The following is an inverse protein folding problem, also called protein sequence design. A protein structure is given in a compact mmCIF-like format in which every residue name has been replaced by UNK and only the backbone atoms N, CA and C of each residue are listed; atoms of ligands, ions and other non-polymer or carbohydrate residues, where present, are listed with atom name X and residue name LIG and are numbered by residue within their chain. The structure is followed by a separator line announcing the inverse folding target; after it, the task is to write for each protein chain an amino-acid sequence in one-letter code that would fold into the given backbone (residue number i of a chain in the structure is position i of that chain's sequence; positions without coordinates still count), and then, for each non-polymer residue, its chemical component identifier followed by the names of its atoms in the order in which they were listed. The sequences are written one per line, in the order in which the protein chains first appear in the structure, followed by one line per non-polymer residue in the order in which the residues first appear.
data_IF_385033962838
#
_entry.id   IF_385033962838
#
_cell.length_a   1.000
_cell.length_b   1.000
_cell.length_c   1.000
_cell.angle_alpha   90.00
_cell.angle_beta   90.00
_cell.angle_gamma   90.00
#
_symmetry.space_group_name_H-M   'P 1'
#
loop_
_entity.id
_entity.type
_entity.pdbx_description
1 polymer ?
#
# COMPACT_ATOMS: atom_id res chain seq x y z
N UNK A 1 -21.46 -20.60 -2.24
CA UNK A 1 -22.90 -20.27 -2.09
C UNK A 1 -23.55 -19.20 -3.60
N UNK A 2 -24.03 -19.29 -3.63
CA UNK A 2 -24.87 -19.33 -4.66
C UNK A 2 -25.84 -17.34 -4.73
N UNK A 3 -26.11 -16.71 -5.73
CA UNK A 3 -27.08 -15.67 -5.60
C UNK A 3 -28.39 -15.66 -4.55
N UNK A 4 -29.26 -17.22 -5.52
CA UNK A 4 -30.29 -17.77 -4.33
C UNK A 4 -30.42 -18.14 -3.23
N UNK A 5 -29.30 -18.46 -2.89
CA UNK A 5 -29.07 -19.20 -1.23
C UNK A 5 -29.00 -17.87 -0.43
N UNK A 6 -28.58 -16.76 -0.97
CA UNK A 6 -28.91 -15.14 -0.37
C UNK A 6 -30.70 -14.07 0.00
N UNK A 7 -31.63 -14.99 -0.90
CA UNK A 7 -32.85 -15.07 -0.75
C UNK A 7 -33.35 -14.50 0.72
N UNK A 8 -33.81 -12.93 1.14
CA UNK A 8 -34.14 -12.82 2.32
C UNK A 8 -33.23 -12.62 3.10
N UNK A 9 -32.04 -12.86 3.27
CA UNK A 9 -31.06 -12.59 4.32
C UNK A 9 -30.45 -11.23 3.79
N UNK A 10 -30.00 -10.77 5.05
CA UNK A 10 -29.43 -9.70 5.55
C UNK A 10 -27.88 -9.78 4.73
N UNK A 11 -27.11 -8.81 3.78
CA UNK A 11 -25.95 -8.79 3.53
C UNK A 11 -24.97 -7.72 3.67
N UNK A 12 -23.64 -8.03 3.57
CA UNK A 12 -22.90 -6.43 4.00
C UNK A 12 -21.76 -6.69 2.65
N UNK A 13 -22.39 -5.32 2.34
CA UNK A 13 -21.75 -4.96 0.91
C UNK A 13 -20.45 -3.90 0.93
N UNK A 14 -18.99 -4.38 0.80
CA UNK A 14 -17.86 -2.96 0.84
C UNK A 14 -18.02 -2.37 -0.63
N UNK A 15 -18.26 -1.63 -1.01
CA UNK A 15 -18.39 -0.68 -2.14
C UNK A 15 -17.74 0.71 -2.13
N UNK A 16 -17.09 0.77 -3.27
CA UNK A 16 -16.58 2.09 -3.31
C UNK A 16 -17.53 3.11 -4.50
N UNK A 17 -18.78 2.70 -4.50
CA UNK A 17 -19.35 3.65 -5.30
C UNK A 17 -19.40 3.87 -6.98
N UNK A 18 -18.23 3.08 -7.37
CA UNK A 18 -17.98 2.81 -9.31
C UNK A 18 -19.38 1.76 -9.72
N UNK A 19 -18.46 1.50 -11.05
CA UNK A 19 -19.31 0.48 -11.67
C UNK A 19 -19.97 -1.22 -11.08
N UNK A 20 -18.75 -1.96 -10.35
CA UNK A 20 -18.74 -2.76 -10.23
C UNK A 20 -19.89 -2.75 -8.68
N UNK A 21 -19.44 -1.73 -7.80
CA UNK A 21 -20.68 -1.54 -6.87
C UNK A 21 -22.07 -1.37 -6.98
N UNK A 22 -22.18 -0.35 -7.69
CA UNK A 22 -23.48 -0.39 -8.06
C UNK A 22 -24.42 -2.04 -8.63
N UNK A 23 -23.54 -1.93 -10.20
CA UNK A 23 -23.94 -3.01 -10.41
C UNK A 23 -24.36 -4.51 -9.58
N UNK A 24 -23.88 -4.91 -8.77
CA UNK A 24 -23.50 -6.12 -7.52
C UNK A 24 -24.50 -5.43 -6.61
N UNK A 25 -24.56 -4.59 -5.91
CA UNK A 25 -25.74 -4.03 -4.88
C UNK A 25 -27.05 -4.15 -5.50
N UNK A 26 -27.46 -3.73 -6.84
CA UNK A 26 -28.89 -3.92 -7.76
C UNK A 26 -29.15 -5.50 -8.35
N UNK A 27 -27.74 -6.43 -8.79
CA UNK A 27 -28.13 -7.53 -8.92
C UNK A 27 -28.52 -8.42 -7.72
N UNK A 28 -27.71 -8.01 -6.18
CA UNK A 28 -28.69 -8.38 -5.03
C UNK A 28 -29.88 -7.98 -4.70
N UNK A 29 -30.50 -6.74 -4.65
CA UNK A 29 -31.40 -6.66 -4.22
C UNK A 29 -32.65 -6.87 -5.09
N UNK A 30 -32.34 -6.65 -6.23
CA UNK A 30 -33.22 -7.32 -7.42
C UNK A 30 -33.62 -8.75 -7.13
N UNK A 31 -32.63 -9.73 -6.76
CA UNK A 31 -32.94 -11.05 -6.29
C UNK A 31 -33.56 -11.21 -4.87
N UNK A 32 -34.42 -9.85 -4.51
CA UNK A 32 -34.59 -9.89 -2.89
C UNK A 32 -33.80 -10.32 -1.36
N UNK A 33 -32.62 -9.75 -2.04
CA UNK A 33 -31.11 -9.77 -0.37
C UNK A 33 -31.65 -8.24 -0.14
N UNK A 34 -31.58 -8.28 1.51
CA UNK A 34 -31.20 -7.07 1.83
C UNK A 34 -30.03 -6.38 2.29
N UNK A 35 -29.36 -5.36 1.12
CA UNK A 35 -28.00 -5.02 1.35
C UNK A 35 -28.03 -3.87 1.92
N UNK A 36 -27.12 -4.32 2.70
CA UNK A 36 -26.53 -2.93 3.67
C UNK A 36 -24.79 -2.40 2.69
N UNK A 37 -25.18 -1.67 2.09
CA UNK A 37 -23.84 -1.01 1.83
C UNK A 37 -22.65 -0.61 2.47
N UNK A 38 -21.80 -0.58 2.79
CA UNK A 38 -20.48 0.25 3.53
C UNK A 38 -19.75 0.67 2.57
N UNK A 39 -19.03 1.68 2.51
CA UNK A 39 -18.30 2.62 2.14
C UNK A 39 -17.57 2.98 3.19
N UNK A 40 -15.83 2.75 2.79
CA UNK A 40 -14.96 3.07 4.25
C UNK A 40 -14.34 4.64 3.56
N UNK A 41 -14.47 5.46 3.76
CA UNK A 41 -13.35 6.51 3.64
C UNK A 41 -12.06 6.43 4.17
N UNK A 42 -11.05 6.32 3.04
CA UNK A 42 -9.86 6.20 2.72
C UNK A 42 -9.48 6.90 2.50
N UNK A 43 -10.20 8.46 2.48
CA UNK A 43 -9.19 9.54 1.80
C UNK A 43 -8.91 9.56 0.19
N UNK A 44 -9.88 8.67 -0.50
CA UNK A 44 -9.47 9.02 -1.98
C UNK A 44 -9.70 9.73 -3.08
N UNK A 45 -8.93 10.29 -3.14
CA UNK A 45 -8.03 11.53 -4.16
C UNK A 45 -9.59 11.64 -5.13
N UNK A 46 -9.59 10.17 -6.12
CA UNK A 46 -10.82 10.64 -7.13
C UNK A 46 -11.97 10.68 -6.92
N UNK A 47 -12.87 10.76 -5.62
CA UNK A 47 -14.32 10.55 -4.84
C UNK A 47 -13.94 11.82 -4.57
N UNK A 48 -14.94 13.19 -4.78
CA UNK A 48 -15.40 13.78 -3.90
C UNK A 48 -16.51 14.00 -2.89
N UNK A 49 -17.04 13.13 -3.42
CA UNK A 49 -18.79 13.21 -2.73
C UNK A 49 -18.67 11.91 -2.52
N UNK A 50 -18.79 11.72 -0.51
CA UNK A 50 -18.24 10.49 -0.21
C UNK A 50 -20.40 10.40 0.04
N UNK A 51 -20.78 11.60 0.13
CA UNK A 51 -22.46 11.41 0.78
C UNK A 51 -23.41 10.79 -0.50
N UNK A 52 -22.65 11.27 -1.71
CA UNK A 52 -23.21 10.95 -3.25
C UNK A 52 -23.20 9.52 -3.43
N UNK A 53 -21.68 8.69 -3.00
CA UNK A 53 -21.51 7.24 -2.99
C UNK A 53 -22.81 6.81 -2.24
N UNK A 54 -22.91 7.00 -0.56
CA UNK A 54 -24.13 6.20 -0.62
C UNK A 54 -25.29 6.57 -1.02
N UNK A 55 -25.70 8.01 -1.45
CA UNK A 55 -26.91 7.82 -1.96
C UNK A 55 -27.01 6.84 -3.49
N UNK A 56 -26.17 6.96 -4.33
CA UNK A 56 -25.96 5.80 -5.75
C UNK A 56 -26.33 4.73 -4.71
N UNK A 57 -25.98 3.99 -3.78
CA UNK A 57 -26.02 2.74 -3.27
C UNK A 57 -27.43 2.67 -2.82
N UNK A 58 -28.50 3.55 -2.49
CA UNK A 58 -29.69 3.14 -2.37
C UNK A 58 -30.69 3.54 -3.53
N UNK A 59 -29.97 4.03 -4.32
CA UNK A 59 -30.68 4.05 -5.72
C UNK A 59 -30.55 2.91 -6.29
N UNK A 60 -29.74 2.03 -6.34
CA UNK A 60 -29.21 0.67 -6.99
C UNK A 60 -30.00 -0.13 -5.79
N UNK A 61 -30.79 -0.20 -4.68
CA UNK A 61 -31.15 -1.05 -3.86
C UNK A 61 -31.19 -1.40 -2.78
N UNK A 62 -29.80 -0.48 -2.05
CA UNK A 62 -29.28 -1.20 -1.05
C UNK A 62 -30.39 -0.45 -0.10
N UNK A 63 -30.79 -1.19 1.14
CA UNK A 63 -31.59 -1.05 2.28
C UNK A 63 -31.37 -0.40 3.05
N UNK A 64 -29.64 -0.34 3.27
CA UNK A 64 -29.42 0.99 3.37
C UNK A 64 -28.12 1.15 3.09
N UNK A 65 -27.63 2.33 3.52
CA UNK A 65 -26.28 2.67 2.76
C UNK A 65 -25.32 3.79 4.08
N UNK A 66 -24.34 2.95 4.13
CA UNK A 66 -23.49 4.41 5.71
C UNK A 66 -22.13 4.48 5.09
N UNK A 67 -21.20 5.30 5.62
CA UNK A 67 -19.96 5.56 5.30
C UNK A 67 -19.19 5.01 6.85
N UNK A 68 -18.30 4.70 6.66
CA UNK A 68 -16.78 4.82 8.07
C UNK A 68 -16.31 5.41 7.56
N UNK A 69 -15.46 5.77 8.49
CA UNK A 69 -14.18 6.59 8.93
C UNK A 69 -13.28 5.69 9.11
N UNK A 70 -12.39 5.57 7.82
CA UNK A 70 -11.05 4.66 8.17
C UNK A 70 -9.75 4.96 7.81
N UNK A 71 -10.02 6.41 8.11
CA UNK A 71 -8.37 7.10 7.38
C UNK A 71 -7.06 6.76 8.64
N UNK A 72 -8.09 6.92 10.20
CA UNK A 72 -7.03 6.43 10.78
C UNK A 72 -6.20 5.26 10.89
N UNK A 73 -7.12 4.47 10.42
CA UNK A 73 -6.16 2.74 10.22
C UNK A 73 -5.66 2.48 9.12
N UNK A 74 -5.92 3.21 8.24
CA UNK A 74 -5.07 2.85 6.75
C UNK A 74 -3.81 3.97 7.40
N UNK A 75 -4.03 5.02 7.67
CA UNK A 75 -2.64 5.91 8.37
C UNK A 75 -1.64 4.97 9.07
N UNK A 76 -2.20 4.59 10.19
CA UNK A 76 -1.28 3.38 11.36
C UNK A 76 -0.93 2.15 10.56
N UNK A 77 -1.48 1.49 9.89
CA UNK A 77 -1.09 0.39 9.03
C UNK A 77 0.14 0.97 8.04
N UNK A 78 -0.23 2.05 7.25
CA UNK A 78 0.94 2.26 6.22
C UNK A 78 1.96 2.94 6.36
N UNK A 79 1.70 2.93 7.93
CA UNK A 79 3.25 3.35 8.69
C UNK A 79 3.60 2.26 9.19
N UNK A 80 3.00 1.05 9.40
CA UNK A 80 4.39 -0.02 9.41
C UNK A 80 4.53 -0.65 8.35
N UNK A 81 4.19 -0.12 6.92
CA UNK A 81 4.64 -0.30 6.04
C UNK A 81 5.54 0.02 6.11
N UNK A 82 6.05 1.42 5.82
CA UNK A 82 7.05 2.54 6.24
C UNK A 82 8.08 2.13 6.60
N UNK A 83 7.64 2.16 8.19
CA UNK A 83 8.66 1.19 9.15
C UNK A 83 9.55 0.20 9.04
N UNK A 84 8.87 -0.85 8.26
CA UNK A 84 9.25 -2.18 7.77
C UNK A 84 9.97 -1.97 6.50
N UNK A 85 9.79 -0.98 6.05
CA UNK A 85 9.88 -0.65 4.30
C UNK A 85 9.78 -1.74 3.72
N UNK A 86 8.36 -2.17 3.48
CA UNK A 86 7.39 -3.28 3.62
C UNK A 86 7.61 -2.71 1.82
N UNK A 87 7.65 -1.75 0.80
CA UNK A 87 7.62 -1.94 -0.28
C UNK A 87 7.44 -3.42 -1.30
N UNK A 88 6.66 -3.67 -1.88
CA UNK A 88 6.48 -5.09 -3.13
C UNK A 88 7.51 -4.75 -4.32
N UNK A 89 7.60 -5.65 -5.10
CA UNK A 89 8.54 -5.47 -6.27
C UNK A 89 8.38 -4.41 -6.82
N UNK A 90 9.82 -3.64 -7.79
CA UNK A 90 9.90 -2.45 -8.10
C UNK A 90 9.70 -1.25 -7.16
N UNK A 91 9.15 -1.18 -6.16
CA UNK A 91 8.67 -0.03 -5.37
C UNK A 91 7.32 0.41 -5.12
N UNK A 92 6.46 -0.57 -5.39
CA UNK A 92 5.09 -0.58 -5.34
C UNK A 92 5.11 -0.69 -3.17
N UNK A 93 4.57 0.26 -3.20
CA UNK A 93 3.95 0.73 -1.39
C UNK A 93 2.84 0.03 -0.60
N UNK A 94 2.64 -0.99 -1.70
CA UNK A 94 1.50 -1.60 -0.91
C UNK A 94 0.36 -0.94 -0.62
N UNK A 95 -0.08 -0.09 -1.34
CA UNK A 95 -1.22 1.11 -0.89
C UNK A 95 -2.75 0.81 -1.13
N UNK A 96 -2.72 -0.29 -2.07
CA UNK A 96 -3.88 -1.10 -2.45
C UNK A 96 -4.14 -2.56 -1.30
N UNK A 97 -3.26 -3.11 -1.22
CA UNK A 97 -3.11 -4.18 -0.16
C UNK A 97 -3.34 -3.98 1.42
N UNK A 98 -2.88 -2.73 1.68
CA UNK A 98 -2.89 -2.21 3.35
C UNK A 98 -4.38 -1.63 2.87
N UNK A 99 -4.67 -0.72 2.28
CA UNK A 99 -6.15 -0.35 2.33
C UNK A 99 -7.11 -1.15 2.47
N UNK A 100 -7.20 -2.34 1.75
CA UNK A 100 -7.98 -3.25 2.09
C UNK A 100 -7.86 -3.97 3.44
N UNK A 101 -6.49 -4.55 4.43
CA UNK A 101 -6.96 -4.38 5.15
C UNK A 101 -7.73 -3.92 6.31
N UNK A 102 -7.43 -2.16 6.47
CA UNK A 102 -7.97 -1.14 7.11
C UNK A 102 -9.80 -1.22 6.58
N UNK A 103 -9.81 -1.32 5.27
CA UNK A 103 -11.23 -1.52 4.96
C UNK A 103 -12.07 -2.75 5.71
N UNK A 104 -11.62 -3.75 5.91
CA UNK A 104 -12.37 -5.03 6.30
C UNK A 104 -12.08 -4.55 8.14
N UNK A 105 -11.09 -4.36 8.34
CA UNK A 105 -10.75 -3.91 10.05
C UNK A 105 -12.37 -2.55 10.68
N UNK A 106 -12.14 -2.18 9.65
CA UNK A 106 -13.12 -0.41 9.93
C UNK A 106 -14.44 -1.26 9.80
N UNK A 107 -14.79 -2.14 9.10
CA UNK A 107 -16.37 -2.74 8.64
C UNK A 107 -16.81 -3.55 9.72
N UNK A 108 -16.05 -4.70 9.70
CA UNK A 108 -16.17 -5.48 10.62
C UNK A 108 -17.07 -5.68 11.85
N UNK A 109 -16.61 -4.45 12.80
CA UNK A 109 -17.45 -4.17 14.06
C UNK A 109 -18.38 -3.93 13.66
N UNK A 110 -19.49 -3.24 12.98
CA UNK A 110 -20.35 -2.33 12.58
C UNK A 110 -20.68 -3.38 11.93
N UNK A 111 -20.22 -4.46 10.98
CA UNK A 111 -20.91 -5.68 10.33
C UNK A 111 -21.82 -6.65 11.95
N UNK A 112 -20.55 -6.66 12.37
CA UNK A 112 -20.98 -7.81 13.74
C UNK A 112 -21.73 -6.95 14.78
N UNK A 113 -21.97 -5.57 14.74
CA UNK A 113 -22.95 -5.02 15.66
C UNK A 113 -24.43 -4.93 15.03
N UNK A 114 -24.58 -5.61 13.75
CA UNK A 114 -25.73 -5.70 13.33
C UNK A 114 -26.24 -7.39 12.97
N UNK A 115 -25.33 -8.13 13.50
CA UNK A 115 -25.85 -9.34 13.04
C UNK A 115 -26.07 -10.11 11.95
N UNK A 116 -25.22 -9.04 11.11
CA UNK A 116 -24.76 -9.82 9.86
C UNK A 116 -24.23 -10.59 9.99
N UNK A 117 -23.55 -12.02 9.22
CA UNK A 117 -22.79 -13.21 9.03
C UNK A 117 -22.43 -13.44 7.41
N UNK A 118 -22.84 -12.42 6.82
CA UNK A 118 -22.27 -12.30 5.19
C UNK A 118 -22.13 -11.31 4.80
N UNK A 119 -20.55 -11.24 4.03
CA UNK A 119 -19.91 -10.12 3.34
C UNK A 119 -20.33 -10.49 1.86
N UNK A 120 -19.96 -9.04 1.28
CA UNK A 120 -19.79 -9.41 -0.21
C UNK A 120 -19.05 -7.95 -0.53
N UNK A 121 -18.27 -8.17 -1.43
CA UNK A 121 -17.46 -7.40 -2.55
C UNK A 121 -17.08 -7.22 -4.04
N UNK A 122 -17.11 -5.99 -4.09
CA UNK A 122 -16.79 -6.24 -5.95
C UNK A 122 -15.27 -6.55 -6.40
N UNK A 123 -14.64 -7.03 -5.90
CA UNK A 123 -13.20 -7.63 -6.56
C UNK A 123 -13.57 -8.64 -7.24
N UNK A 124 -12.83 -8.57 -8.52
CA UNK A 124 -12.59 -9.87 -9.52
C UNK A 124 -12.60 -10.95 -9.19
N UNK A 125 -12.22 -12.14 -9.72
CA UNK A 125 -11.75 -13.11 -9.39
C UNK A 125 -10.07 -13.53 -10.28
N UNK A 126 -10.03 -12.46 -11.12
CA UNK A 126 -8.32 -12.40 -11.31
C UNK A 126 -7.26 -11.71 -10.51
N UNK A 127 -8.20 -10.62 -9.73
CA UNK A 127 -6.68 -9.79 -8.82
C UNK A 127 -6.68 -10.18 -7.42
N UNK A 128 -6.06 -9.81 -6.91
CA UNK A 128 -5.36 -10.05 -5.57
C UNK A 128 -6.26 -9.46 -4.55
N UNK A 129 -6.87 -8.84 -5.00
CA UNK A 129 -8.30 -7.98 -3.78
C UNK A 129 -9.37 -8.99 -3.17
N UNK A 130 -9.28 -9.98 -4.10
CA UNK A 130 -10.65 -10.88 -3.61
C UNK A 130 -9.84 -11.88 -2.66
N UNK A 131 -9.00 -11.89 -2.71
CA UNK A 131 -7.85 -13.02 -1.94
C UNK A 131 -8.02 -11.72 -0.74
N UNK A 132 -7.66 -10.64 -0.81
CA UNK A 132 -7.39 -10.04 0.72
C UNK A 132 -8.48 -9.48 1.52
N UNK A 133 -9.61 -9.58 0.56
CA UNK A 133 -10.77 -9.52 1.62
C UNK A 133 -11.46 -10.35 2.05
N UNK A 134 -11.05 -11.67 1.31
CA UNK A 134 -11.64 -13.15 1.95
C UNK A 134 -10.79 -13.37 3.27
N UNK A 135 -9.49 -13.22 2.88
CA UNK A 135 -8.41 -13.65 4.05
C UNK A 135 -8.49 -12.92 5.57
N UNK A 136 -8.49 -11.19 5.34
CA UNK A 136 -8.86 -10.76 6.20
C UNK A 136 -9.37 -10.83 6.66
N UNK A 137 -11.25 -10.74 5.95
CA UNK A 137 -12.44 -11.04 6.97
C UNK A 137 -12.16 -12.53 8.06
N UNK A 138 -11.85 -13.53 7.13
CA UNK A 138 -11.81 -14.87 7.65
C UNK A 138 -10.93 -15.09 8.91
N UNK A 139 -9.74 -13.65 8.94
CA UNK A 139 -8.69 -13.93 10.18
C UNK A 139 -9.29 -12.84 11.46
N UNK A 140 -10.47 -12.19 10.94
CA UNK A 140 -10.59 -11.87 12.03
C UNK A 140 -12.08 -11.81 12.66
N UNK A 141 -12.69 -12.30 11.27
CA UNK A 141 -14.27 -13.23 11.90
C UNK A 141 -14.28 -14.57 10.87
N UNK A 142 -13.71 -15.35 11.48
CA UNK A 142 -13.89 -16.94 10.69
C UNK A 142 -15.42 -17.24 10.84
N UNK A 143 -16.23 -16.98 11.81
CA UNK A 143 -17.80 -17.12 11.54
C UNK A 143 -18.25 -16.46 10.51
N UNK A 144 -17.59 -15.68 9.75
CA UNK A 144 -18.14 -14.61 8.57
C UNK A 144 -17.94 -15.57 7.38
N UNK A 145 -19.23 -15.56 6.85
CA UNK A 145 -19.07 -16.06 5.55
C UNK A 145 -19.01 -14.64 4.20
N UNK A 146 -18.05 -15.33 3.12
CA UNK A 146 -17.56 -14.37 2.41
C UNK A 146 -18.49 -14.59 0.75
N UNK A 147 -19.17 -14.14 0.20
CA UNK A 147 -19.91 -14.14 -1.17
C UNK A 147 -19.16 -13.09 -2.20
N UNK A 148 -18.61 -14.06 -2.88
CA UNK A 148 -18.18 -12.94 -3.95
C UNK A 148 -18.68 -13.24 -5.20
N UNK A 149 -19.23 -11.81 -5.89
CA UNK A 149 -20.23 -12.29 -6.99
C UNK A 149 -19.36 -12.94 -8.28
N UNK A 150 -18.16 -12.23 -8.45
CA UNK A 150 -17.21 -12.44 -9.58
C UNK A 150 -16.85 -13.86 -9.48
N UNK A 151 -17.00 -15.02 -8.71
CA UNK A 151 -17.28 -15.97 -8.28
C UNK A 151 -18.45 -16.83 -8.41
N UNK A 152 -19.49 -16.12 -8.62
CA UNK A 152 -20.71 -16.89 -9.00
C UNK A 152 -21.09 -16.85 -10.42
N UNK A 153 -21.45 -18.29 -10.94
CA UNK A 153 -21.29 -18.34 -12.37
C UNK A 153 -22.49 -17.96 -13.09
N UNK A 154 -23.67 -17.58 -12.72
CA UNK A 154 -24.78 -16.68 -12.48
C UNK A 154 -24.44 -14.99 -13.11
N UNK A 155 -23.59 -14.49 -12.15
CA UNK A 155 -23.34 -13.20 -12.13
C UNK A 155 -21.97 -13.01 -13.00
N UNK A 156 -20.83 -13.94 -13.88
CA UNK A 156 -20.24 -13.46 -14.58
C UNK A 156 -20.71 -14.18 -15.91
N UNK A 157 -21.56 -14.69 -16.30
CA UNK A 157 -22.60 -15.30 -17.75
C UNK A 157 -23.32 -14.30 -17.62
N UNK A 158 -23.83 -13.17 -16.94
CA UNK A 158 -24.64 -12.11 -17.32
C UNK A 158 -23.88 -10.90 -17.63
N UNK A 159 -23.24 -10.39 -16.34
CA UNK A 159 -22.43 -9.71 -16.20
C UNK A 159 -20.72 -9.49 -16.55
N UNK A 160 -19.94 -10.49 -16.73
CA UNK A 160 -19.09 -10.57 -15.96
C UNK A 160 -18.05 -9.76 -17.42
N UNK A 161 -18.37 -8.90 -18.08
CA UNK A 161 -17.63 -8.15 -18.66
C UNK A 161 -17.79 -6.57 -18.51
N UNK A 162 -17.06 -5.29 -18.31
CA UNK A 162 -17.24 -4.14 -18.59
C UNK A 162 -18.62 -3.25 -19.45
N UNK A 163 -18.15 -3.75 -20.50
CA UNK A 163 -19.43 -3.54 -21.40
C UNK A 163 -20.79 -4.10 -20.65
N UNK A 164 -20.59 -5.08 -20.41
CA UNK A 164 -22.30 -5.59 -19.94
C UNK A 164 -22.75 -4.72 -18.62
N UNK A 165 -21.49 -4.52 -17.54
CA UNK A 165 -22.23 -4.12 -16.57
C UNK A 165 -22.72 -2.81 -17.11
N UNK A 166 -22.25 -1.89 -17.87
CA UNK A 166 -22.72 -0.68 -18.04
C UNK A 166 -23.80 -0.58 -18.99
N UNK A 167 -24.55 -1.15 -19.65
CA UNK A 167 -25.46 -1.28 -20.47
C UNK A 167 -26.76 -2.10 -19.60
N UNK A 168 -26.21 -3.01 -18.57
CA UNK A 168 -26.89 -3.57 -17.04
C UNK A 168 -27.50 -2.11 -16.52
N UNK A 169 -26.53 -1.31 -16.25
CA UNK A 169 -26.83 -0.07 -15.41
C UNK A 169 -27.77 0.81 -16.11
N UNK A 170 -27.84 0.83 -17.24
CA UNK A 170 -28.68 2.06 -18.16
C UNK A 170 -29.88 1.12 -18.39
N UNK A 171 -29.84 -0.37 -18.47
CA UNK A 171 -31.33 -0.84 -18.58
C UNK A 171 -32.36 -0.19 -17.37
N UNK A 172 -31.32 -0.21 -16.33
CA UNK A 172 -31.77 -0.08 -14.87
C UNK A 172 -32.03 1.20 -14.60
N UNK A 173 -31.51 2.00 -15.68
CA UNK A 173 -31.35 3.54 -15.42
C UNK A 173 -30.68 4.03 -13.77
N UNK A 174 -29.46 2.85 -13.62
CA UNK A 174 -28.03 3.48 -12.54
C UNK A 174 -27.25 3.88 -13.31
N UNK A 175 -27.37 5.35 -12.01
CA UNK A 175 -26.05 6.46 -12.46
C UNK A 175 -25.11 5.59 -12.55
N UNK A 176 -23.86 5.78 -12.92
CA UNK A 176 -22.50 5.22 -12.72
C UNK A 176 -21.76 6.38 -13.92
N UNK A 177 -20.70 6.92 -13.52
CA UNK A 177 -19.60 7.78 -13.40
C UNK A 177 -18.69 6.74 -14.60
N UNK A 178 -18.92 5.28 -14.96
CA UNK A 178 -17.82 4.89 -15.70
C UNK A 178 -18.20 4.95 -17.15
N UNK A 179 -16.97 4.94 -18.00
CA UNK A 179 -17.44 5.08 -19.17
C UNK A 179 -16.47 4.48 -20.13
N UNK A 180 -16.53 3.67 -21.36
CA UNK A 180 -15.89 3.00 -22.12
C UNK A 180 -14.77 3.92 -22.98
N UNK A 181 -14.71 5.25 -22.26
CA UNK A 181 -13.42 5.68 -22.61
C UNK A 181 -12.09 5.81 -22.12
N UNK A 182 -12.49 5.84 -20.69
CA UNK A 182 -11.56 5.66 -19.94
C UNK A 182 -10.35 4.79 -19.99
N UNK A 183 -8.96 4.78 -20.46
CA UNK A 183 -8.40 3.16 -20.88
C UNK A 183 -7.89 2.33 -20.17
N UNK A 184 -7.68 3.01 -18.80
CA UNK A 184 -7.51 2.06 -17.75
C UNK A 184 -8.48 2.00 -16.28
N UNK A 185 -8.23 1.18 -15.55
CA UNK A 185 -8.94 0.84 -14.31
C UNK A 185 -8.21 1.92 -13.24
N UNK A 186 -8.74 2.78 -12.00
CA UNK A 186 -7.80 3.08 -11.03
C UNK A 186 -8.64 2.26 -9.54
N UNK A 187 -7.44 2.75 -8.48
CA UNK A 187 -7.98 2.42 -7.29
C UNK A 187 -7.36 2.86 -6.12
N UNK A 188 -8.11 3.98 -5.20
CA UNK A 188 -7.34 5.49 -4.70
C UNK A 188 -7.93 4.84 -3.16
N UNK A 189 -6.71 5.51 -2.50
CA UNK A 189 -6.64 6.09 -1.26
C UNK A 189 -5.74 7.11 -1.18
N UNK A 190 -6.14 7.57 0.13
CA UNK A 190 -4.84 8.77 0.59
C UNK A 190 -3.38 7.93 0.45
N UNK A 191 -2.75 7.19 0.68
CA UNK A 191 -1.75 6.63 1.03
C UNK A 191 -1.32 6.37 -0.47
N UNK A 192 -2.26 6.11 -1.42
CA UNK A 192 -1.76 5.80 -2.72
C UNK A 192 -2.88 5.56 -3.45
N UNK A 193 -2.14 5.71 -5.16
CA UNK A 193 -3.48 5.60 -6.34
C UNK A 193 -2.52 4.25 -7.12
N UNK A 194 -3.67 3.45 -7.76
CA UNK A 194 -3.31 2.39 -8.78
C UNK A 194 -3.71 2.97 -9.94
N UNK A 195 -3.48 2.74 -11.57
CA UNK A 195 -3.70 2.63 -12.30
C UNK A 195 -3.27 1.10 -13.07
N UNK A 196 -4.24 0.51 -13.44
CA UNK A 196 -3.97 -1.03 -14.06
C UNK A 196 -4.91 -1.51 -14.90
N UNK A 197 -4.99 -2.51 -15.63
CA UNK A 197 -5.85 -2.79 -16.67
C UNK A 197 -6.01 -2.15 -18.11
N UNK A 198 -6.75 -2.60 -19.19
CA UNK A 198 -6.80 -2.18 -20.38
C UNK A 198 -5.60 -1.43 -20.84
N UNK A 199 -4.88 -0.57 -21.55
CA UNK A 199 -4.23 0.19 -22.40
C UNK A 199 -2.94 -0.43 -21.86
N UNK A 200 -2.78 -0.23 -20.33
CA UNK A 200 -1.41 -0.44 -19.52
C UNK A 200 -1.33 -1.96 -19.40
N UNK A 201 -2.06 -3.19 -19.87
CA UNK A 201 -2.06 -4.69 -20.10
C UNK A 201 -0.91 -4.90 -21.36
N UNK A 202 -0.70 -3.73 -22.08
CA UNK A 202 0.25 -4.13 -23.02
C UNK A 202 1.86 -3.41 -22.41
N UNK A 203 2.71 -4.29 -22.48
CA UNK A 203 4.00 -3.37 -22.20
C UNK A 203 4.80 -2.62 -23.10
N UNK A 204 4.07 -2.61 -24.52
CA UNK A 204 4.59 -1.37 -25.40
C UNK A 204 3.85 -0.25 -25.05
N UNK A 205 3.16 -0.48 -24.18
CA UNK A 205 2.43 1.22 -23.85
C UNK A 205 3.06 1.95 -22.98
N UNK A 206 3.87 3.29 -23.11
CA UNK A 206 3.94 3.83 -22.33
C UNK A 206 3.18 4.14 -21.25
N UNK A 207 3.60 4.31 -19.88
CA UNK A 207 2.92 4.52 -18.43
C UNK A 207 2.76 6.00 -18.76
N UNK A 208 2.94 7.25 -19.85
CA UNK A 208 2.46 8.75 -19.78
C UNK A 208 0.92 8.74 -20.19
N UNK A 209 0.54 7.38 -20.56
CA UNK A 209 -0.73 7.36 -20.76
C UNK A 209 -1.87 7.43 -19.61
N UNK A 210 -1.00 7.61 -18.55
CA UNK A 210 -1.85 7.78 -16.99
C UNK A 210 -1.91 9.45 -16.85
N UNK A 211 -3.48 9.99 -16.53
CA UNK A 211 -3.38 10.95 -16.08
C UNK A 211 -3.29 10.88 -14.26
N UNK A 212 -2.00 11.31 -14.23
CA UNK A 212 -1.98 11.40 -12.36
C UNK A 212 -2.95 12.18 -12.02
N UNK A 213 -3.28 11.86 -10.57
CA UNK A 213 -3.91 12.88 -9.72
C UNK A 213 -3.34 13.22 -8.32
N UNK A 214 -2.45 12.50 -7.58
CA UNK A 214 -1.59 12.69 -6.73
C UNK A 214 -0.25 13.47 -7.20
N UNK A 215 0.13 13.84 -8.26
CA UNK A 215 1.30 14.42 -8.22
C UNK A 215 1.32 15.11 -9.86
N UNK A 216 2.56 15.60 -10.27
CA UNK A 216 2.90 15.76 -11.71
C UNK A 216 4.24 14.57 -11.82
N UNK A 217 4.32 14.51 -13.39
CA UNK A 217 5.24 13.77 -13.83
C UNK A 217 6.76 14.44 -13.30
N UNK A 218 7.53 13.80 -13.05
CA UNK A 218 9.28 14.34 -12.94
C UNK A 218 9.67 15.44 -13.43
N UNK A 219 9.40 14.86 -15.06
CA UNK A 219 9.55 16.75 -15.91
C UNK A 219 8.78 17.36 -16.38
N UNK A 220 7.98 17.39 -15.60
CA UNK A 220 6.78 18.88 -15.28
C UNK A 220 6.71 19.24 -14.13
N UNK A 221 7.46 19.09 -12.89
CA UNK A 221 7.66 19.40 -11.86
C UNK A 221 8.23 20.66 -11.67
N UNK A 222 8.81 21.51 -11.14
CA UNK A 222 9.36 23.11 -11.09
C UNK A 222 10.72 22.77 -11.03
N UNK A 223 11.40 23.54 -11.61
CA UNK A 223 12.52 23.91 -12.21
C UNK A 223 13.35 24.60 -10.95
N UNK A 224 12.99 24.70 -9.76
CA UNK A 224 13.37 25.48 -8.53
C UNK A 224 12.88 23.83 -7.55
N UNK A 225 14.38 23.95 -6.96
CA UNK A 225 14.21 22.94 -5.86
C UNK A 225 13.39 22.88 -4.73
N UNK A 226 12.92 22.21 -3.74
CA UNK A 226 12.05 22.76 -2.81
C UNK A 226 12.35 21.49 -1.32
N UNK A 227 12.97 22.48 -0.33
CA UNK A 227 13.28 21.76 0.56
C UNK A 227 12.36 21.15 1.47
N UNK A 228 12.36 20.34 2.41
CA UNK A 228 11.70 19.56 3.34
C UNK A 228 12.38 19.07 4.35
N UNK A 229 11.75 19.48 5.81
CA UNK A 229 12.07 18.66 6.85
C UNK A 229 11.10 18.05 7.54
N UNK A 230 11.67 16.90 7.59
CA UNK A 230 10.78 15.91 8.81
C UNK A 230 11.26 15.44 10.00
N UNK A 231 10.96 15.64 10.99
CA UNK A 231 11.37 15.08 12.29
C UNK A 231 10.21 13.75 12.75
N UNK A 232 11.16 12.28 12.97
CA UNK A 232 10.48 11.74 13.72
C UNK A 232 10.95 11.29 15.10
N UNK A 233 9.91 10.18 15.70
CA UNK A 233 10.39 10.48 17.11
C UNK A 233 9.84 8.74 17.22
N UNK A 234 10.55 7.94 17.84
CA UNK A 234 10.33 6.61 17.98
C UNK A 234 9.71 5.93 16.51
N UNK A 235 10.38 6.18 15.27
CA UNK A 235 9.34 5.73 14.28
C UNK A 235 8.13 6.50 13.77
N UNK A 236 7.61 7.43 14.39
CA UNK A 236 6.78 7.92 14.30
C UNK A 236 7.14 9.33 13.68
N UNK A 237 6.91 9.67 12.59
CA UNK A 237 6.65 10.95 11.79
C UNK A 237 6.13 12.01 12.50
N UNK A 238 6.35 13.33 13.13
CA UNK A 238 5.77 13.88 14.36
C UNK A 238 5.41 15.40 13.59
N UNK A 239 6.27 15.92 12.43
CA UNK A 239 6.68 16.90 12.02
C UNK A 239 7.09 17.19 10.43
N UNK A 240 6.23 18.60 9.59
CA UNK A 240 6.20 18.68 8.90
C UNK A 240 7.14 20.16 8.51
N UNK A 241 7.85 20.77 8.15
CA UNK A 241 8.42 21.90 8.32
C UNK A 241 8.18 22.75 9.63
N UNK A 242 9.03 22.03 10.65
CA UNK A 242 8.80 22.35 11.88
C UNK A 242 6.93 22.15 12.64
N UNK A 243 5.70 22.34 12.18
CA UNK A 243 4.49 22.01 11.74
C UNK A 243 4.07 20.47 12.71
N UNK A 244 3.80 20.42 13.85
CA UNK A 244 3.26 19.32 14.17
C UNK A 244 1.67 18.71 13.89
N UNK A 245 1.48 17.61 13.52
CA UNK A 245 0.26 17.19 12.37
C UNK A 245 0.19 15.89 13.27
N UNK A 246 -1.42 15.69 13.23
CA UNK A 246 -1.85 14.02 13.44
C UNK A 246 -1.13 13.61 12.09
N UNK A 247 -1.37 11.99 12.31
CA UNK A 247 -0.89 10.95 11.05
C UNK A 247 -1.15 11.15 10.09
N UNK A 248 -2.45 11.31 9.69
CA UNK A 248 -3.33 11.55 8.42
C UNK A 248 -2.87 12.97 7.23
N UNK A 249 -3.00 13.67 8.62
CA UNK A 249 -2.41 15.51 8.32
C UNK A 249 -0.88 14.85 7.91
N UNK A 250 -0.23 14.75 8.61
CA UNK A 250 1.64 14.48 7.49
C UNK A 250 1.34 13.49 6.56
N UNK A 251 0.40 12.55 6.04
CA UNK A 251 0.17 11.98 4.67
C UNK A 251 -0.06 12.67 3.91
N UNK A 252 -1.21 13.60 4.05
CA UNK A 252 -1.72 14.82 3.46
C UNK A 252 -0.76 15.75 2.66
N UNK A 253 0.18 16.30 4.21
CA UNK A 253 0.97 16.93 3.54
C UNK A 253 2.08 16.60 2.75
N UNK A 254 2.70 15.60 2.60
CA UNK A 254 3.67 14.85 2.31
C UNK A 254 3.16 14.56 0.82
N UNK A 255 2.10 14.19 0.62
CA UNK A 255 1.62 14.04 -0.76
C UNK A 255 1.65 15.41 -1.93
N UNK A 256 1.26 16.03 -0.94
CA UNK A 256 1.15 17.75 -1.46
C UNK A 256 2.45 17.99 -2.17
N UNK A 257 3.16 18.09 -0.85
CA UNK A 257 5.14 18.29 -1.21
C UNK A 257 5.68 17.35 -2.02
N UNK A 258 5.98 16.11 -2.18
CA UNK A 258 6.38 15.21 -2.56
C UNK A 258 6.09 15.08 -4.33
N UNK A 259 4.45 14.97 -4.74
CA UNK A 259 3.70 14.86 -5.44
C UNK A 259 4.23 16.15 -6.65
N UNK A 260 3.65 17.58 -5.82
CA UNK A 260 4.42 17.93 -6.73
C UNK A 260 5.61 18.65 -7.40
N UNK A 261 6.90 17.70 -6.76
CA UNK A 261 7.71 17.51 -7.16
C UNK A 261 8.17 16.23 -7.70
N UNK A 262 7.14 15.66 -8.01
CA UNK A 262 7.34 14.31 -8.99
C UNK A 262 7.83 13.17 -8.16
N UNK A 263 7.87 13.50 -6.94
CA UNK A 263 8.54 11.96 -6.17
C UNK A 263 7.20 10.68 -5.79
N UNK A 264 7.35 9.38 -5.50
CA UNK A 264 6.57 8.83 -6.04
C UNK A 264 5.34 8.64 -6.91
N UNK A 265 5.63 9.26 -8.10
CA UNK A 265 4.91 9.31 -9.09
C UNK A 265 5.10 8.97 -10.60
N UNK A 266 4.16 7.81 -10.96
CA UNK A 266 4.51 6.91 -12.46
C UNK A 266 5.57 5.85 -12.23
N UNK A 267 5.81 5.01 -10.93
CA UNK A 267 6.29 4.11 -10.23
C UNK A 267 6.01 2.89 -11.45
N UNK A 268 6.10 2.38 -12.18
CA UNK A 268 5.51 1.45 -13.36
C UNK A 268 6.12 -0.22 -12.42
N UNK A 269 5.52 -1.06 -12.35
CA UNK A 269 5.65 -2.65 -11.91
C UNK A 269 5.01 -3.45 -12.80
N UNK A 270 5.61 -4.61 -13.39
CA UNK A 270 5.60 -5.84 -13.81
C UNK A 270 5.90 -6.67 -12.37
N UNK A 271 4.44 -7.04 -11.90
CA UNK A 271 4.47 -7.56 -10.59
C UNK A 271 4.04 -9.49 -10.84
N UNK A 272 3.53 -10.44 -9.38
CA UNK A 272 3.81 -10.96 -9.78
C UNK A 272 2.76 -11.34 -9.00
N UNK A 273 1.04 -11.59 -9.43
CA UNK A 273 0.32 -11.60 -8.39
C UNK A 273 -0.09 -13.05 -7.23
N UNK A 274 -0.62 -12.94 -6.38
CA UNK A 274 -1.12 -14.02 -5.83
C UNK A 274 -1.39 -15.61 -6.50
N UNK A 275 -2.25 -15.03 -7.16
CA UNK A 275 -3.08 -15.92 -8.09
C UNK A 275 -2.54 -16.64 -9.21
N UNK A 276 -1.25 -16.57 -9.75
CA UNK A 276 -0.04 -16.83 -10.19
C UNK A 276 0.07 -16.42 -11.51
N UNK A 277 -0.37 -14.99 -11.89
CA UNK A 277 -0.32 -14.68 -13.33
C UNK A 277 0.33 -13.07 -12.72
N UNK A 278 1.24 -12.83 -13.94
CA UNK A 278 2.29 -11.44 -13.83
C UNK A 278 0.92 -10.45 -14.01
N UNK A 279 1.61 -8.92 -13.79
CA UNK A 279 0.30 -7.89 -14.13
C UNK A 279 1.00 -6.70 -14.21
N UNK A 280 0.84 -5.53 -14.70
CA UNK A 280 1.39 -4.56 -14.79
C UNK A 280 0.50 -3.25 -14.21
N UNK A 281 0.71 -2.43 -13.19
CA UNK A 281 0.68 -1.12 -12.53
C UNK A 281 1.19 -0.08 -12.85
N UNK A 282 0.54 1.07 -12.94
CA UNK A 282 1.20 2.29 -12.73
C UNK A 282 0.96 2.85 -11.37
N UNK A 283 1.92 3.36 -10.73
CA UNK A 283 1.05 3.68 -9.21
C UNK A 283 2.08 5.05 -9.14
N UNK A 284 0.90 5.89 -8.27
CA UNK A 284 1.26 7.17 -7.08
C UNK A 284 1.17 6.53 -5.92
N UNK A 285 2.06 7.40 -5.14
CA UNK A 285 2.42 7.32 -3.60
C UNK A 285 3.39 8.19 -2.84
N UNK A 286 3.31 9.50 -3.49
CA UNK A 286 4.05 10.50 -2.84
C UNK A 286 4.85 10.71 -1.30
N UNK A 287 3.83 10.93 -0.69
CA UNK A 287 3.93 10.80 0.70
C UNK A 287 4.42 9.43 1.68
N UNK A 288 4.59 8.36 0.86
CA UNK A 288 4.31 6.86 1.39
C UNK A 288 5.83 7.03 0.94
N UNK A 289 6.15 7.03 0.02
CA UNK A 289 7.01 7.07 -1.20
C UNK A 289 8.42 8.23 -0.30
N UNK A 290 8.09 9.27 -0.14
CA UNK A 290 8.99 10.38 0.75
C UNK A 290 9.65 9.71 2.10
N UNK A 291 8.25 9.35 3.16
CA UNK A 291 8.28 9.18 4.66
C UNK A 291 9.19 7.62 4.48
N UNK A 292 8.94 6.63 3.74
CA UNK A 292 10.00 5.53 3.84
C UNK A 292 11.29 5.23 3.41
N UNK A 293 11.50 6.54 2.33
CA UNK A 293 13.16 7.31 1.44
C UNK A 293 13.91 7.90 3.02
N UNK A 294 12.88 8.60 3.68
CA UNK A 294 13.34 9.46 4.84
C UNK A 294 13.66 8.50 6.40
N UNK A 295 12.79 7.81 6.41
CA UNK A 295 12.92 6.35 7.49
C UNK A 295 14.03 5.29 7.47
N UNK A 296 14.20 5.45 5.76
CA UNK A 296 15.58 4.45 5.71
C UNK A 296 16.46 4.83 5.64
N UNK A 297 17.09 6.72 5.43
CA UNK A 297 17.85 7.00 6.03
C UNK A 297 18.20 7.58 7.67
N UNK A 298 17.51 7.40 8.07
CA UNK A 298 17.28 7.06 9.73
C UNK A 298 17.43 5.93 10.10
N UNK A 299 17.41 4.92 9.80
CA UNK A 299 17.60 3.02 10.06
C UNK A 299 19.05 3.15 9.12
N UNK A 300 19.77 3.44 8.37
CA UNK A 300 21.09 3.89 8.29
C UNK A 300 22.19 4.28 9.34
N UNK A 301 21.29 5.37 10.24
CA UNK A 301 22.01 5.30 11.16
C UNK A 301 22.10 4.51 12.86
N UNK A 302 20.71 3.98 12.77
CA UNK A 302 20.57 3.08 14.28
C UNK A 302 20.79 1.71 14.21
N UNK A 303 20.41 1.34 13.18
CA UNK A 303 21.42 -0.50 12.81
C UNK A 303 22.52 -0.66 12.41
N UNK A 304 23.12 -1.24 13.04
CA UNK A 304 24.45 -1.98 12.90
C UNK A 304 24.07 -3.10 11.88
N UNK A 305 25.38 -3.47 11.44
CA UNK A 305 25.50 -4.57 9.76
C UNK A 305 24.57 -5.60 10.14
N UNK A 306 24.57 -6.38 11.46
CA UNK A 306 24.22 -7.53 11.16
C UNK A 306 22.53 -7.60 11.41
N UNK A 307 22.08 -6.73 12.36
CA UNK A 307 20.71 -6.22 12.42
C UNK A 307 20.25 -5.97 11.44
N UNK A 308 21.01 -4.83 10.78
CA UNK A 308 20.61 -4.54 9.21
C UNK A 308 20.14 -5.91 8.06
N UNK A 309 20.78 -6.45 7.99
CA UNK A 309 21.04 -7.86 7.31
C UNK A 309 19.66 -8.81 7.92
N UNK A 310 19.60 -8.73 8.57
CA UNK A 310 18.56 -9.40 9.17
C UNK A 310 17.24 -8.28 9.09
N UNK A 311 16.78 -7.23 9.64
CA UNK A 311 15.78 -6.38 8.89
C UNK A 311 15.03 -6.39 7.69
N UNK A 312 16.21 -6.62 6.74
CA UNK A 312 16.48 -6.98 5.12
C UNK A 312 15.11 -8.00 4.88
N UNK A 313 15.19 -8.74 5.49
CA UNK A 313 14.54 -10.01 5.22
C UNK A 313 13.21 -10.06 6.08
N UNK A 314 13.22 -9.44 7.25
CA UNK A 314 11.64 -8.75 7.98
C UNK A 314 11.54 -7.99 6.83
N UNK A 315 11.65 -7.01 5.81
CA UNK A 315 11.03 -5.73 5.32
C UNK A 315 10.47 -6.67 4.20
N UNK A 316 11.07 -8.16 3.15
CA UNK A 316 11.02 -8.27 2.63
C UNK A 316 9.55 -9.23 2.68
N UNK A 317 9.92 -10.13 3.96
CA UNK A 317 8.66 -11.14 4.13
C UNK A 317 7.48 -10.13 4.37
N UNK A 318 7.19 -9.00 5.38
CA UNK A 318 6.56 -8.68 5.29
C UNK A 318 5.70 -7.68 4.54
N UNK A 319 6.60 -7.32 3.16
CA UNK A 319 6.09 -6.53 1.97
C UNK A 319 5.19 -8.07 0.93
N UNK A 320 5.47 -9.25 1.65
CA UNK A 320 4.40 -10.18 0.41
C UNK A 320 3.61 -10.18 1.61
N UNK A 321 3.90 -10.52 2.69
CA UNK A 321 2.33 -10.65 3.69
C UNK A 321 1.11 -9.77 3.45
N UNK A 322 1.76 -8.12 3.28
CA UNK A 322 0.86 -7.26 2.85
C UNK A 322 0.22 -8.05 1.84
N UNK A 323 1.06 -7.60 0.80
CA UNK A 323 0.74 -8.05 -0.50
C UNK A 323 -0.38 -8.91 -1.01
N UNK A 324 -0.06 -10.02 -0.24
CA UNK A 324 -0.83 -11.34 -0.35
C UNK A 324 -2.24 -11.12 0.40
N UNK A 325 -2.39 -10.10 1.26
CA UNK A 325 -3.71 -10.53 2.48
C UNK A 325 -3.90 -10.96 3.48
N UNK A 326 -2.37 -11.05 4.47
CA UNK A 326 -2.26 -11.73 5.32
C UNK A 326 -1.82 -10.72 6.51
N UNK A 327 -2.46 -9.67 6.51
CA UNK A 327 -1.64 -8.72 7.07
C UNK A 327 -2.16 -9.37 8.67
N UNK A 328 -3.30 -9.94 9.26
CA UNK A 328 -3.65 -10.62 10.11
C UNK A 328 -3.41 -11.91 11.12
N UNK A 329 -2.25 -12.17 9.69
CA UNK A 329 -2.02 -13.68 10.18
C UNK A 329 -0.61 -13.83 11.64
N UNK A 330 -0.61 -15.00 12.19
CA UNK A 330 0.60 -14.89 12.84
C UNK A 330 1.71 -14.40 13.27
N UNK A 331 2.21 -14.88 11.66
CA UNK A 331 3.55 -14.74 10.72
C UNK A 331 3.34 -12.94 10.66
N UNK A 332 2.62 -12.50 10.57
CA UNK A 332 2.65 -10.80 10.38
C UNK A 332 2.55 -9.76 11.82
N UNK A 333 1.58 -10.68 12.85
CA UNK A 333 2.45 -10.43 14.04
C UNK A 333 3.95 -10.47 14.67
N UNK A 334 4.42 -11.55 14.18
CA UNK A 334 6.11 -11.40 14.61
C UNK A 334 6.92 -10.58 13.68
N UNK A 335 6.40 -10.60 12.33
CA UNK A 335 7.38 -9.38 11.96
C UNK A 335 6.92 -8.56 11.89
N UNK A 336 5.63 -7.66 12.95
CA UNK A 336 5.65 -6.28 12.97
C UNK A 336 6.21 -6.11 14.46
N UNK A 337 6.36 -7.37 15.53
CA UNK A 337 6.75 -7.28 16.50
C UNK A 337 8.52 -6.88 16.64
N UNK A 338 9.27 -6.82 15.26
CA UNK A 338 10.73 -7.02 15.35
C UNK A 338 10.63 -5.65 14.38
N UNK A 339 9.77 -5.11 13.72
CA UNK A 339 9.40 -3.64 12.92
C UNK A 339 9.33 -2.40 14.31
N UNK A 340 8.47 -3.04 15.39
CA UNK A 340 8.28 -1.90 16.41
C UNK A 340 9.31 -2.03 17.56
N UNK A 341 10.08 -2.95 17.67
CA UNK A 341 11.74 -2.99 18.08
C UNK A 341 12.41 -1.92 17.29
N UNK A 342 12.78 -2.78 16.45
CA UNK A 342 13.44 -1.17 15.80
C UNK A 342 13.46 0.59 15.98
N UNK A 343 12.04 0.27 15.71
CA UNK A 343 10.92 1.37 15.68
C UNK A 343 11.62 2.89 16.79
N UNK A 344 11.76 2.02 17.69
CA UNK A 344 12.07 2.64 19.37
C UNK A 344 13.39 3.33 18.89
N UNK A 345 13.94 3.12 18.32
CA UNK A 345 15.38 3.69 18.12
C UNK A 345 15.47 5.13 16.86
N UNK A 346 14.56 4.44 15.93
CA UNK A 346 14.40 5.42 14.82
C UNK A 346 13.58 6.70 15.62
N UNK A 347 14.70 8.01 16.17
CA UNK A 347 14.59 9.22 16.46
C UNK A 347 15.32 10.06 15.71
N UNK A 348 15.06 11.44 15.33
CA UNK A 348 15.70 12.13 13.95
C UNK A 348 15.25 13.41 13.55
N UNK A 349 15.90 14.30 13.01
CA UNK A 349 15.46 15.28 11.89
C UNK A 349 16.29 15.24 10.59
N UNK A 350 15.32 14.78 9.67
CA UNK A 350 16.06 14.72 7.94
C UNK A 350 15.76 16.04 7.64
N UNK A 351 16.94 16.65 6.74
CA UNK A 351 16.07 17.48 5.80
C UNK A 351 16.53 17.46 4.32
N UNK A 352 15.59 17.04 3.39
CA UNK A 352 15.74 16.59 2.05
C UNK A 352 15.60 17.95 1.21
N UNK A 353 16.29 18.26 0.25
CA UNK A 353 15.70 18.70 -0.98
C UNK A 353 15.27 17.69 -2.27
N UNK A 354 14.30 18.05 -2.56
CA UNK A 354 13.11 17.66 -3.88
C UNK A 354 13.22 18.15 -5.21
N UNK A 355 13.84 17.61 -5.86
CA UNK A 355 13.80 18.13 -7.35
C UNK A 355 13.73 17.02 -8.40
N UNK A 356 12.71 17.13 -9.13
CA UNK A 356 12.29 16.62 -10.45
C UNK A 356 12.19 14.81 -10.11
N UNK A 357 11.40 14.39 -8.92
CA UNK A 357 11.18 13.21 -8.74
C UNK A 357 12.67 12.78 -7.86
N UNK A 358 13.28 13.36 -7.51
CA UNK A 358 14.60 12.68 -6.95
C UNK A 358 14.35 13.14 -5.22
N UNK A 359 15.15 12.51 -4.52
CA UNK A 359 15.11 13.38 -2.74
C UNK A 359 16.80 12.81 -2.60
N UNK A 360 17.39 14.59 -2.51
CA UNK A 360 18.59 14.82 -1.74
C UNK A 360 18.80 15.28 -0.40
N UNK A 361 19.54 14.50 0.23
CA UNK A 361 19.78 14.29 1.57
C UNK A 361 20.65 15.40 2.04
N UNK A 362 20.22 16.66 2.82
CA UNK A 362 21.12 17.87 3.28
C UNK A 362 21.58 17.83 4.35
N UNK A 363 20.61 17.71 5.67
CA UNK A 363 20.89 17.20 6.76
C UNK A 363 20.75 16.35 7.64
N UNK A 364 20.88 15.76 8.64
CA UNK A 364 20.20 14.46 9.50
C UNK A 364 21.48 15.00 10.95
N UNK A 365 20.23 15.06 11.95
CA UNK A 365 20.67 15.69 13.48
C UNK A 365 19.16 14.95 14.22
N UNK A 366 20.10 15.53 15.75
CA UNK A 366 18.95 14.81 16.29
C UNK A 366 18.84 13.11 16.61
N UNK A 367 19.58 13.03 16.52
CA UNK A 367 19.62 11.13 16.30
C UNK A 367 20.46 10.38 17.37
N UNK A 368 19.58 10.50 18.29
CA UNK A 368 19.86 9.81 20.18
C UNK A 368 20.89 8.59 19.73
N UNK A 369 20.68 7.55 19.39
CA UNK A 369 20.50 6.36 18.51
C UNK A 369 21.50 6.12 17.74
N UNK A 370 21.96 6.94 17.08
CA UNK A 370 22.76 7.24 16.52
C UNK A 370 24.18 6.50 16.56
N UNK A 371 24.51 5.28 15.81
CA UNK A 371 25.22 4.01 15.92
C UNK A 371 27.20 4.99 14.79
N UNK A 372 26.58 6.48 13.98
CA UNK A 372 27.76 6.79 13.52
C UNK A 372 28.47 7.89 14.67
N UNK A 373 29.69 7.54 14.40
CA UNK A 373 30.38 8.58 15.66
C UNK A 373 31.78 9.41 14.54
N UNK A 374 31.79 10.47 13.89
CA UNK A 374 32.93 10.91 13.15
C UNK A 374 34.17 10.83 13.66
N UNK A 375 34.43 11.18 15.19
CA UNK A 375 35.41 10.61 15.26
C UNK A 375 36.21 9.27 14.93
N UNK A 376 34.93 7.89 15.36
CA UNK A 376 35.76 6.64 15.09
C UNK A 376 35.44 6.29 13.49
N UNK A 377 34.63 6.98 13.03
CA UNK A 377 34.26 6.77 11.16
C UNK A 377 35.30 7.16 10.20
N UNK A 378 35.97 8.64 11.18
CA UNK A 378 37.06 9.19 10.27
C UNK A 378 38.38 8.19 9.63
N UNK A 379 38.72 8.13 8.22
CA UNK A 379 39.19 7.61 7.60
C UNK A 379 41.02 8.65 8.03
N UNK A 380 40.72 9.69 8.52
CA UNK A 380 41.93 10.23 8.72
C UNK A 380 42.35 10.42 10.38
N UNK A 381 41.16 10.37 11.36
CA UNK A 381 42.18 10.22 12.15
C UNK A 381 42.46 9.09 13.13
N UNK A 382 43.38 8.78 13.97
CA UNK A 382 43.50 7.35 14.81
C UNK A 382 42.99 7.07 15.65
N UNK A 383 41.82 7.54 15.61
CA UNK A 383 40.90 7.32 17.04
C UNK A 383 39.84 5.97 16.73
N UNK A 384 40.22 5.72 17.68
CA UNK A 384 38.66 4.37 17.98
C UNK A 384 39.41 3.29 18.16
N UNK A 385 40.42 2.53 17.37
CA UNK A 385 41.02 1.27 17.17
C UNK A 385 42.17 1.40 16.86
N UNK A 386 43.41 0.95 17.44
CA UNK A 386 44.71 0.66 16.45
C UNK A 386 44.65 0.23 15.25
N UNK A 387 45.39 0.87 13.89
CA UNK A 387 44.76 0.61 12.81
C UNK A 387 46.19 -0.73 12.97
N UNK A 388 47.20 -1.05 13.50
CA UNK A 388 47.69 -2.42 12.87
C UNK A 388 47.04 -3.67 13.73
N UNK A 389 45.72 -3.58 14.38
CA UNK A 389 45.16 -4.58 14.97
C UNK A 389 44.47 -5.48 13.59
N UNK A 390 44.13 -4.62 12.31
CA UNK A 390 43.86 -4.94 11.09
C UNK A 390 44.68 -5.87 10.35
N UNK A 391 45.98 -5.69 10.61
CA UNK A 391 46.82 -6.98 10.19
C UNK A 391 46.35 -8.43 10.74
N UNK A 392 45.73 -8.33 12.43
CA UNK A 392 45.93 -9.73 12.75
C UNK A 392 44.32 -9.85 12.34
N UNK A 393 43.38 -9.62 12.12
CA UNK A 393 41.90 -9.51 11.71
C UNK A 393 42.29 -10.07 10.04
N UNK A 394 43.15 -9.49 9.17
CA UNK A 394 43.48 -9.97 7.87
C UNK A 394 44.25 -11.10 7.70
N UNK A 395 44.98 -11.59 8.82
CA UNK A 395 45.79 -12.97 8.84
C UNK A 395 44.40 -13.70 8.94
N UNK A 396 43.81 -13.52 9.65
CA UNK A 396 42.78 -14.91 9.96
C UNK A 396 41.80 -14.73 8.77
N UNK A 397 41.41 -13.58 8.51
CA UNK A 397 40.34 -13.56 7.35
C UNK A 397 40.63 -14.24 5.57
N UNK A 398 41.88 -13.75 5.43
CA UNK A 398 42.95 -14.72 4.36
C UNK A 398 43.06 -16.15 4.41
N UNK A 399 42.76 -16.98 5.72
CA UNK A 399 42.79 -18.21 5.48
C UNK A 399 41.69 -18.63 4.82
N UNK A 400 40.65 -18.28 4.99
CA UNK A 400 39.67 -18.54 4.09
C UNK A 400 39.43 -17.95 2.62
N UNK A 401 39.94 -16.67 2.69
CA UNK A 401 40.61 -16.45 0.90
C UNK A 401 41.22 -17.27 0.32
N UNK A 402 41.82 -17.50 0.94
CA UNK A 402 43.30 -18.55 0.04
C UNK A 402 42.54 -20.02 -0.42
N UNK A 403 41.80 -20.55 0.49
CA UNK A 403 41.19 -21.88 0.62
C UNK A 403 40.50 -21.73 -0.79
N UNK A 404 39.70 -20.53 -0.89
CA UNK A 404 38.81 -20.31 -1.95
C UNK A 404 39.24 -20.46 -3.53
N UNK A 405 40.66 -19.21 -3.24
CA UNK A 405 41.35 -19.04 -4.48
C UNK A 405 41.82 -20.68 -5.14
N UNK A 406 42.36 -21.36 -4.15
CA UNK A 406 42.59 -23.01 -4.44
C UNK A 406 42.01 -23.37 -4.98
N UNK A 407 40.90 -23.53 -4.65
CA UNK A 407 39.73 -24.45 -5.49
C UNK A 407 39.00 -23.91 -6.87
N UNK A 408 39.26 -22.44 -7.21
CA UNK A 408 39.30 -22.07 -8.10
C UNK A 408 40.85 -22.61 -9.12
N UNK A 409 42.00 -22.27 -8.72
CA UNK A 409 42.55 -22.67 -9.89
C UNK A 409 42.58 -24.49 -10.21
N UNK A 410 42.22 -24.76 -9.34
CA UNK A 410 42.28 -26.27 -9.58
C UNK A 410 40.71 -26.76 -11.00
N UNK A 411 39.88 -25.87 -11.15
CA UNK A 411 39.00 -25.68 -12.19
C UNK A 411 39.07 -24.91 -13.23
N UNK A 412 40.57 -24.23 -13.48
CA UNK A 412 40.64 -23.37 -14.63
C UNK A 412 41.81 -23.87 -14.88
N UNK A 413 42.21 -25.38 -14.90
CA UNK A 413 43.75 -25.83 -15.32
C UNK A 413 42.93 -26.95 -16.13
#
# INVERSE_FOLDING_TARGET
MKRKDLKGKRVAALVSGGLDSTTIVHWLSSAGVKVLAITVDLGQPDEKDMRGVAERMRKAGAEEAIILYGKTALAEYMLKVIQGLAHHEGGYMNTTGIARMATVATALPEISKRGINIMTHGATGRGNDQVRFELGTIMLAPEMTVYAPWRDTEFVKELGGRKQMIEYCRRHRLKVTATLKKPYSTDANFAGLTHEAGVLEQLDSSPHVVDFVMGVEPIDAPVKPETVKITFKKGVPEKVNGQSLALVGIFQDLNLIAGRNGVGIGIDVVENRRVGIKSRGVYESPGATLLEIVYAKLLQQVLDRERRKFFEIVSRQLADVVYEGEWFSPLASDLLAVVNNVAQYVTGTVVCELYKGNVTFLEIKDVPHSLYNPDVSSMEKTKGFDHTDSQGYLNVAAVRARALAYTRQTRYR
#
